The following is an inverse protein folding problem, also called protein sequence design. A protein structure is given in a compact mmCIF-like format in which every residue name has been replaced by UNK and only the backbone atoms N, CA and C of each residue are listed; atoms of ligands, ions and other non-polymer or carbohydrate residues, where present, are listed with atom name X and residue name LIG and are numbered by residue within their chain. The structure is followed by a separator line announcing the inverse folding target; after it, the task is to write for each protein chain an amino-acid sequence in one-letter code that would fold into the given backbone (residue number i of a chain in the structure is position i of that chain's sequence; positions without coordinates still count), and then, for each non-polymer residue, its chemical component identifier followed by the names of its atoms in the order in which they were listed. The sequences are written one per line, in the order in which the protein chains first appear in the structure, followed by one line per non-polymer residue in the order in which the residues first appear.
data_IF_769981746430
#
_entry.id   IF_769981746430
#
_cell.length_a   1.000
_cell.length_b   1.000
_cell.length_c   1.000
_cell.angle_alpha   90.00
_cell.angle_beta   90.00
_cell.angle_gamma   90.00
#
_symmetry.space_group_name_H-M   'P 1'
#
loop_
_entity.id
_entity.type
_entity.pdbx_description
1 polymer ?
#
# COMPACT_ATOMS: atom_id res chain seq x y z
N UNK A 1 13.51 10.06 -21.78
CA UNK A 1 14.91 9.75 -21.26
C UNK A 1 15.78 9.09 -20.38
N UNK A 2 16.00 7.68 -20.13
CA UNK A 2 16.54 7.11 -19.40
C UNK A 2 18.41 7.57 -18.89
N UNK A 3 18.47 7.54 -17.99
CA UNK A 3 19.91 7.92 -17.42
C UNK A 3 20.78 6.61 -16.84
N UNK A 4 21.22 5.60 -17.03
CA UNK A 4 22.09 4.35 -16.98
C UNK A 4 22.98 5.62 -15.19
N UNK A 5 23.17 4.61 -14.75
CA UNK A 5 23.98 4.49 -13.41
C UNK A 5 24.39 3.29 -13.48
N UNK A 6 26.17 2.79 -13.78
CA UNK A 6 26.51 1.39 -13.17
C UNK A 6 26.54 1.30 -12.31
N UNK A 7 26.12 -0.48 -12.00
CA UNK A 7 25.87 -1.37 -11.37
C UNK A 7 24.35 -1.72 -10.60
N UNK A 8 23.63 -1.36 -10.72
CA UNK A 8 22.51 -2.02 -10.29
C UNK A 8 21.91 -3.21 -11.59
N UNK A 9 22.72 -4.49 -10.82
CA UNK A 9 21.61 -5.58 -11.69
C UNK A 9 20.29 -5.62 -11.22
N UNK A 10 19.15 -5.13 -12.23
CA UNK A 10 17.55 -5.68 -12.18
C UNK A 10 17.51 -7.22 -13.05
N UNK A 11 17.75 -7.90 -11.79
CA UNK A 11 17.15 -9.15 -12.08
C UNK A 11 15.71 -9.13 -12.51
N UNK A 12 15.11 -9.82 -13.60
CA UNK A 12 13.78 -10.32 -13.77
C UNK A 12 13.29 -11.19 -12.82
N UNK A 13 11.92 -11.39 -12.00
CA UNK A 13 11.99 -12.19 -11.08
C UNK A 13 11.30 -12.82 -12.22
N UNK A 14 12.11 -14.40 -11.78
CA UNK A 14 11.17 -15.58 -12.37
C UNK A 14 10.18 -16.54 -11.43
N UNK A 15 8.91 -16.77 -11.35
CA UNK A 15 8.25 -17.30 -10.15
C UNK A 15 8.49 -18.77 -9.71
N UNK A 16 9.82 -18.97 -10.66
CA UNK A 16 9.85 -20.89 -10.54
C UNK A 16 10.71 -20.96 -9.58
N UNK A 17 10.88 -19.89 -8.59
CA UNK A 17 12.05 -19.81 -7.38
C UNK A 17 11.58 -19.51 -6.26
N UNK A 18 10.28 -19.49 -5.90
CA UNK A 18 9.52 -19.15 -4.44
C UNK A 18 9.92 -20.66 -3.61
N UNK A 19 10.71 -20.30 -2.45
CA UNK A 19 10.79 -21.61 -1.47
C UNK A 19 10.10 -22.33 -1.28
N UNK A 20 9.97 -23.74 -1.20
CA UNK A 20 9.03 -24.83 -0.78
C UNK A 20 8.77 -24.26 0.72
N UNK A 21 7.32 -24.04 0.54
CA UNK A 21 6.52 -23.31 2.07
C UNK A 21 6.07 -24.62 2.92
N UNK A 22 7.67 -24.76 3.79
CA UNK A 22 7.15 -25.35 4.97
C UNK A 22 6.20 -24.85 6.09
N UNK A 23 4.60 -26.11 6.29
CA UNK A 23 3.87 -25.10 7.41
C UNK A 23 4.07 -25.10 8.75
N UNK A 24 4.69 -23.35 9.27
CA UNK A 24 4.88 -23.21 10.42
C UNK A 24 3.82 -22.74 11.30
N UNK A 25 3.24 -22.77 12.08
CA UNK A 25 2.27 -22.96 12.78
C UNK A 25 1.88 -21.41 12.50
N UNK A 26 0.67 -20.09 11.97
CA UNK A 26 0.56 -18.98 11.50
C UNK A 26 0.38 -18.22 12.70
N UNK A 27 0.63 -17.18 12.86
CA UNK A 27 0.06 -15.97 13.04
C UNK A 27 -0.52 -15.51 11.49
N UNK A 28 -2.06 -15.64 11.32
CA UNK A 28 -2.30 -15.16 9.96
C UNK A 28 -1.58 -13.98 9.63
N UNK A 29 -1.21 -13.44 8.57
CA UNK A 29 -0.51 -12.81 7.97
C UNK A 29 0.68 -11.85 8.30
N UNK A 30 1.29 -11.96 9.28
CA UNK A 30 2.47 -11.89 10.02
C UNK A 30 3.63 -12.41 9.59
N UNK A 31 4.04 -13.58 9.53
CA UNK A 31 4.38 -14.53 8.95
C UNK A 31 5.30 -14.26 7.60
N UNK A 32 4.35 -13.86 6.54
CA UNK A 32 4.67 -13.57 5.19
C UNK A 32 5.46 -12.93 4.78
N UNK A 33 5.23 -11.60 5.25
CA UNK A 33 6.16 -10.21 5.52
C UNK A 33 7.58 -10.10 6.08
N UNK A 34 7.68 -11.36 7.25
CA UNK A 34 9.14 -11.56 7.67
C UNK A 34 9.78 -12.42 6.62
N UNK A 35 9.33 -12.83 5.70
CA UNK A 35 10.19 -13.76 4.74
C UNK A 35 10.82 -12.94 3.76
N UNK A 36 10.84 -11.52 3.53
CA UNK A 36 11.46 -10.64 3.15
C UNK A 36 12.89 -10.68 3.37
N UNK A 37 13.11 -10.79 5.04
CA UNK A 37 14.68 -10.95 5.38
C UNK A 37 15.12 -12.48 5.05
N UNK A 38 14.48 -13.42 4.80
CA UNK A 38 15.12 -14.59 3.71
C UNK A 38 15.59 -14.78 2.39
N UNK A 39 15.31 -13.38 1.64
CA UNK A 39 15.90 -12.71 0.14
C UNK A 39 17.39 -12.39 0.19
N UNK A 40 18.17 -13.38 1.09
CA UNK A 40 19.78 -13.23 1.22
C UNK A 40 20.31 -12.91 -0.12
N UNK A 41 19.72 -13.07 -1.49
CA UNK A 41 20.23 -12.78 -2.69
C UNK A 41 20.60 -11.56 -3.20
N UNK A 42 19.92 -11.16 -2.36
CA UNK A 42 19.70 -9.55 -2.43
C UNK A 42 20.17 -8.45 -1.29
N UNK A 43 21.60 -7.90 -1.14
CA UNK A 43 22.07 -6.66 0.23
C UNK A 43 21.24 -6.21 0.03
N UNK A 44 20.03 -5.48 -0.01
CA UNK A 44 19.44 -4.17 0.03
C UNK A 44 18.15 -4.62 -0.43
N UNK A 45 16.95 -3.93 0.04
CA UNK A 45 15.76 -4.08 -0.69
C UNK A 45 14.92 -2.77 -0.28
N UNK A 46 14.04 -2.21 -0.92
CA UNK A 46 12.87 -1.25 -0.99
C UNK A 46 11.58 -1.80 -0.53
N UNK A 47 10.80 -2.65 0.32
CA UNK A 47 9.87 -3.56 0.27
C UNK A 47 8.45 -1.98 0.01
N UNK A 48 7.73 -2.74 -0.68
CA UNK A 48 6.74 -2.03 -0.76
C UNK A 48 5.45 -3.11 -1.04
N UNK A 49 4.67 -2.20 0.07
CA UNK A 49 2.91 -3.04 0.24
C UNK A 49 2.35 -3.00 -1.47
N UNK A 50 1.43 -4.16 -1.53
CA UNK A 50 1.16 -3.94 -2.94
C UNK A 50 -0.32 -3.03 -3.01
N UNK A 51 -0.85 -2.40 -2.00
CA UNK A 51 -1.82 -1.47 -1.98
C UNK A 51 -1.50 -0.17 -2.40
N UNK A 52 0.07 -0.10 -2.94
CA UNK A 52 0.55 1.37 -3.10
C UNK A 52 0.87 1.46 -4.77
N UNK A 53 0.81 2.83 -4.98
CA UNK A 53 1.68 3.13 -6.53
C UNK A 53 2.45 3.88 -6.82
N UNK A 54 3.86 4.02 -6.81
CA UNK A 54 5.02 4.50 -7.89
C UNK A 54 4.71 5.53 -8.30
N UNK A 55 4.62 7.08 -8.50
CA UNK A 55 4.86 8.04 -8.91
C UNK A 55 6.30 8.67 -9.60
N UNK A 56 7.51 8.16 -8.44
CA UNK A 56 8.63 9.08 -8.92
C UNK A 56 9.60 7.58 -8.65
N UNK A 57 10.72 8.27 -9.25
CA UNK A 57 12.01 7.04 -8.66
C UNK A 57 12.68 7.28 -7.71
N UNK A 58 12.92 6.39 -6.86
CA UNK A 58 13.09 6.33 -5.42
C UNK A 58 14.75 5.64 -5.14
N UNK A 59 15.35 5.23 -6.58
CA UNK A 59 16.76 4.85 -6.21
C UNK A 59 17.50 5.24 -5.61
N UNK A 60 17.58 6.56 -5.31
CA UNK A 60 18.00 7.10 -3.90
C UNK A 60 18.20 6.81 -2.68
N UNK A 61 16.67 5.81 -2.30
CA UNK A 61 16.64 6.06 -0.82
C UNK A 61 16.94 4.52 -0.59
N UNK A 62 18.00 3.60 -1.83
CA UNK A 62 18.80 2.35 -1.02
C UNK A 62 19.94 3.12 -0.45
N UNK A 63 20.27 4.53 -0.35
CA UNK A 63 21.89 5.35 0.11
C UNK A 63 21.35 4.90 2.15
N UNK A 64 19.95 4.54 2.14
CA UNK A 64 19.45 4.77 3.48
C UNK A 64 19.37 3.30 4.22
N UNK A 65 20.26 3.10 5.48
CA UNK A 65 20.54 1.68 6.38
C UNK A 65 18.99 1.16 6.63
N UNK A 66 18.82 -0.35 7.12
CA UNK A 66 18.01 -0.93 8.16
C UNK A 66 18.27 -0.22 9.62
N UNK A 67 16.69 -0.34 10.01
CA UNK A 67 15.12 0.01 9.01
C UNK A 67 14.82 1.39 9.07
N UNK A 68 14.68 1.45 7.69
CA UNK A 68 14.34 2.87 7.20
C UNK A 68 12.76 2.57 7.02
N UNK A 69 12.27 3.62 7.31
CA UNK A 69 10.38 3.80 6.63
C UNK A 69 9.47 4.90 7.41
N UNK A 70 8.39 5.20 6.37
CA UNK A 70 7.86 6.54 6.73
C UNK A 70 7.55 6.56 7.87
N UNK A 71 7.17 7.70 8.69
CA UNK A 71 6.85 7.71 10.09
C UNK A 71 5.15 7.14 9.82
N UNK A 72 4.43 6.63 10.89
CA UNK A 72 2.67 6.73 11.23
C UNK A 72 2.51 8.14 11.84
N UNK A 73 3.19 8.20 12.75
CA UNK A 73 3.16 9.02 13.91
C UNK A 73 4.59 9.45 13.98
N UNK A 74 4.85 10.21 15.73
CA UNK A 74 5.80 10.81 16.39
C UNK A 74 7.22 9.45 16.64
N UNK A 75 6.76 8.16 17.12
CA UNK A 75 7.38 7.33 17.25
C UNK A 75 6.94 5.97 16.56
N UNK A 76 6.11 5.99 16.33
CA UNK A 76 5.77 4.67 15.30
C UNK A 76 6.10 4.94 13.50
N UNK A 77 6.53 3.42 13.14
CA UNK A 77 6.51 4.10 11.65
C UNK A 77 5.56 3.06 11.07
N UNK A 78 5.15 3.18 9.66
CA UNK A 78 4.42 2.55 8.70
C UNK A 78 5.32 2.00 8.08
N UNK A 79 4.56 0.71 7.82
CA UNK A 79 5.22 -0.96 7.66
C UNK A 79 5.15 -1.24 5.64
N UNK A 80 4.46 0.02 5.20
CA UNK A 80 4.11 -0.05 3.79
C UNK A 80 5.07 0.06 2.98
N UNK A 81 5.97 0.93 3.35
CA UNK A 81 7.59 1.11 2.75
C UNK A 81 8.30 1.17 3.76
N UNK A 82 9.30 0.15 3.37
CA UNK A 82 10.45 -0.30 4.38
C UNK A 82 11.81 -0.27 3.34
N UNK A 83 13.13 -0.03 3.88
CA UNK A 83 14.30 -0.08 3.41
C UNK A 83 15.07 -1.18 4.30
N UNK A 84 15.08 -2.35 4.10
CA UNK A 84 16.02 -3.43 4.57
C UNK A 84 17.01 -4.35 4.20
N UNK A 85 18.01 -5.03 5.20
CA UNK A 85 19.31 -5.80 5.05
C UNK A 85 18.86 -6.65 5.56
N UNK A 86 18.15 -7.98 3.88
CA UNK A 86 17.88 -9.26 4.22
C UNK A 86 19.09 -9.78 5.30
N UNK A 87 18.47 -11.08 6.35
CA UNK A 87 19.10 -11.80 6.85
C UNK A 87 18.67 -12.64 7.88
N UNK A 88 19.26 -13.82 7.60
CA UNK A 88 18.33 -15.19 7.89
C UNK A 88 18.43 -15.32 9.43
N UNK A 89 19.48 -14.79 9.60
CA UNK A 89 19.58 -14.72 11.64
C UNK A 89 18.68 -14.03 12.10
N UNK A 90 18.60 -12.70 11.26
CA UNK A 90 17.50 -11.72 12.20
C UNK A 90 15.96 -12.24 11.87
N UNK A 91 15.93 -12.96 10.83
CA UNK A 91 14.99 -13.73 10.30
C UNK A 91 14.54 -14.38 11.46
N UNK A 92 15.52 -15.18 11.82
CA UNK A 92 15.26 -15.95 12.80
C UNK A 92 14.81 -15.78 14.33
N UNK A 93 15.70 -14.57 14.85
CA UNK A 93 15.60 -13.87 15.98
C UNK A 93 14.33 -13.49 15.68
N UNK A 94 13.44 -12.21 14.72
CA UNK A 94 11.97 -12.19 14.67
C UNK A 94 11.03 -13.45 15.05
N UNK A 95 11.33 -14.67 14.45
CA UNK A 95 10.41 -15.61 14.59
C UNK A 95 10.54 -16.24 15.66
N UNK A 96 11.61 -15.99 16.43
CA UNK A 96 11.66 -16.44 17.50
C UNK A 96 10.80 -15.58 18.69
N UNK A 97 11.08 -14.51 18.56
CA UNK A 97 10.54 -13.34 19.10
C UNK A 97 8.77 -12.92 18.76
N UNK A 98 7.90 -13.62 17.44
CA UNK A 98 7.23 -13.51 17.45
C UNK A 98 5.92 -14.61 18.26
N UNK A 99 6.81 -15.34 19.25
CA UNK A 99 6.21 -16.52 20.00
C UNK A 99 6.19 -15.73 21.21
N UNK A 100 6.33 -14.52 21.49
CA UNK A 100 6.80 -13.61 22.62
C UNK A 100 6.10 -12.63 22.70
N UNK A 101 6.66 -11.76 21.93
CA UNK A 101 6.50 -10.34 21.30
C UNK A 101 4.76 -10.72 20.91
N UNK A 102 3.89 -9.25 21.26
CA UNK A 102 2.64 -9.31 20.96
C UNK A 102 2.63 -7.88 20.32
N UNK A 103 1.83 -7.72 18.42
CA UNK A 103 1.76 -6.92 18.12
C UNK A 103 0.42 -6.27 18.38
N UNK A 104 1.05 -4.87 18.65
CA UNK A 104 0.22 -3.84 19.40
C UNK A 104 -1.08 -3.93 18.24
N UNK A 105 -1.16 -3.70 17.25
CA UNK A 105 -2.28 -3.84 16.20
C UNK A 105 -2.86 -5.43 15.77
N UNK A 106 -2.16 -6.20 16.26
CA UNK A 106 -2.47 -7.70 15.75
C UNK A 106 -2.02 -7.96 14.32
N UNK A 107 -1.44 -7.09 13.60
CA UNK A 107 -0.54 -6.94 12.36
C UNK A 107 0.87 -7.11 12.29
N UNK A 108 1.59 -7.30 10.99
CA UNK A 108 3.11 -7.09 10.93
C UNK A 108 3.91 -5.35 11.28
N UNK A 109 2.88 -4.37 11.12
CA UNK A 109 3.57 -3.13 11.60
C UNK A 109 3.50 -2.94 12.91
N UNK A 110 2.58 -3.79 13.78
CA UNK A 110 2.58 -3.70 15.26
C UNK A 110 3.66 -4.20 15.90
N UNK A 111 4.17 -5.13 15.05
CA UNK A 111 5.04 -6.28 15.39
C UNK A 111 6.87 -6.06 14.77
N UNK A 112 6.49 -5.53 13.93
CA UNK A 112 8.18 -4.66 13.40
C UNK A 112 8.06 -3.51 14.14
N UNK A 113 7.21 -2.88 15.01
CA UNK A 113 7.75 -1.56 15.58
C UNK A 113 7.86 -1.89 16.90
N UNK A 114 7.51 -3.22 17.70
CA UNK A 114 8.20 -3.65 19.04
C UNK A 114 9.57 -4.44 18.65
N UNK A 115 10.05 -4.77 17.50
CA UNK A 115 10.85 -5.44 17.20
C UNK A 115 12.56 -4.11 16.70
N UNK A 116 11.99 -3.35 15.85
CA UNK A 116 12.61 -2.19 15.74
C UNK A 116 12.19 -0.85 16.44
N UNK A 117 13.00 -1.20 17.53
CA UNK A 117 13.11 0.05 18.84
C UNK A 117 13.72 1.52 17.74
N UNK A 118 15.13 1.31 17.55
CA UNK A 118 15.56 2.28 16.65
C UNK A 118 15.16 2.42 15.45
N UNK A 119 14.55 3.32 14.17
CA UNK A 119 14.64 3.29 13.27
C UNK A 119 14.82 4.58 12.53
N UNK A 120 15.16 4.85 11.34
CA UNK A 120 15.75 6.05 10.29
C UNK A 120 14.48 6.78 9.48
N UNK A 121 14.05 7.95 10.07
CA UNK A 121 12.75 8.34 9.16
C UNK A 121 13.08 9.13 7.31
N UNK A 122 12.13 8.18 7.16
CA UNK A 122 11.79 8.47 5.68
C UNK A 122 11.18 9.59 5.49
N UNK A 123 10.95 10.71 4.46
CA UNK A 123 9.87 11.68 4.57
C UNK A 123 8.98 11.26 4.08
N UNK A 124 7.61 11.77 4.39
CA UNK A 124 6.38 11.00 4.29
C UNK A 124 5.91 11.16 2.97
N UNK A 125 6.18 12.12 2.06
CA UNK A 125 6.15 11.81 0.48
C UNK A 125 6.39 10.75 0.22
N UNK A 126 7.56 9.60 1.14
CA UNK A 126 7.63 8.34 0.66
C UNK A 126 6.41 7.60 0.58
N UNK A 127 5.92 7.55 1.99
CA UNK A 127 4.55 6.85 2.10
C UNK A 127 3.56 7.51 2.39
N UNK A 128 2.80 8.46 1.30
CA UNK A 128 1.95 9.07 1.05
C UNK A 128 0.27 8.53 1.44
N UNK A 129 0.18 8.65 2.90
CA UNK A 129 -1.36 7.92 3.37
C UNK A 129 -2.46 8.32 2.30
N UNK A 130 -3.19 7.71 1.66
CA UNK A 130 -4.56 8.31 1.56
C UNK A 130 -5.87 8.61 2.44
N UNK A 131 -5.20 9.68 3.37
CA UNK A 131 -6.22 10.47 4.32
C UNK A 131 -6.54 11.35 4.25
N UNK A 132 -7.17 12.06 4.89
CA UNK A 132 -8.13 13.89 4.56
C UNK A 132 -8.28 13.97 5.91
N UNK A 133 -8.12 13.99 6.72
CA UNK A 133 -8.52 14.26 8.20
C UNK A 133 -9.33 16.05 8.45
N UNK A 134 -8.63 17.13 7.64
CA UNK A 134 -9.09 18.34 7.88
C UNK A 134 -9.82 18.42 6.08
N UNK A 135 -11.06 18.01 6.14
CA UNK A 135 -12.06 18.27 5.24
C UNK A 135 -11.92 20.07 4.78
N UNK A 136 -12.03 20.91 5.58
CA UNK A 136 -11.90 22.18 5.44
C UNK A 136 -10.97 23.16 4.41
N UNK A 137 -9.31 22.50 5.11
CA UNK A 137 -8.40 22.71 4.08
C UNK A 137 -8.46 22.31 3.08
N UNK A 138 -9.18 21.04 2.30
CA UNK A 138 -8.89 20.31 1.60
C UNK A 138 -10.20 20.03 1.10
N UNK A 139 -11.39 20.49 0.73
CA UNK A 139 -13.20 19.73 0.71
C UNK A 139 -12.75 18.71 -0.41
N UNK A 140 -11.84 18.62 -1.27
CA UNK A 140 -11.77 18.02 -2.41
C UNK A 140 -10.80 16.82 -2.51
N UNK A 141 -10.45 16.75 -1.42
CA UNK A 141 -9.38 15.70 -1.15
C UNK A 141 -8.14 15.84 -2.59
N UNK A 142 -7.77 16.65 -2.94
CA UNK A 142 -6.53 16.61 -3.08
C UNK A 142 -5.36 16.24 -2.93
N UNK A 143 -4.74 15.44 -3.96
CA UNK A 143 -3.38 14.83 -3.36
C UNK A 143 -2.20 15.74 -3.86
N UNK A 144 -1.39 16.08 -2.31
CA UNK A 144 -0.12 17.03 -2.79
C UNK A 144 0.33 16.58 -4.03
N UNK A 145 1.25 18.08 -4.56
CA UNK A 145 2.22 17.71 -5.71
C UNK A 145 3.41 16.72 -4.83
N UNK A 146 4.05 16.40 -5.50
CA UNK A 146 5.03 15.94 -5.16
C UNK A 146 6.45 14.28 -4.46
N UNK A 147 4.18 13.97 -3.88
CA UNK A 147 4.74 12.69 -3.64
C UNK A 147 5.46 11.82 -4.37
N UNK A 148 6.05 10.45 -3.41
CA UNK A 148 6.45 9.45 -4.63
C UNK A 148 6.13 8.17 -4.68
N UNK A 149 4.83 8.00 -3.34
CA UNK A 149 3.92 7.42 -3.81
C UNK A 149 2.53 7.74 -3.43
N UNK A 150 1.69 7.12 -3.70
CA UNK A 150 0.18 6.60 -2.97
C UNK A 150 0.15 5.96 -2.43
N UNK A 151 -0.22 5.31 -0.84
CA UNK A 151 -0.98 4.63 -0.04
C UNK A 151 -2.48 4.21 -0.19
N UNK A 152 -3.04 3.19 -0.17
CA UNK A 152 -4.40 3.61 -0.57
C UNK A 152 -5.00 2.59 0.54
N UNK A 153 -5.47 3.95 1.54
CA UNK A 153 -6.55 3.57 2.53
C UNK A 153 -8.24 3.40 1.82
N UNK A 154 -8.69 2.65 3.13
CA UNK A 154 -10.31 2.65 3.08
C UNK A 154 -10.50 1.42 1.78
N UNK A 155 -11.40 1.46 0.94
CA UNK A 155 -11.67 0.73 -0.33
C UNK A 155 -10.29 1.11 -1.16
N UNK A 156 -10.23 -0.16 -1.84
CA UNK A 156 -9.08 0.09 -2.79
C UNK A 156 -9.63 1.03 -3.92
N UNK A 157 -8.70 1.40 -5.15
CA UNK A 157 -9.05 1.73 -5.93
C UNK A 157 -10.00 0.61 -7.25
N UNK A 158 -9.16 -0.63 -7.39
CA UNK A 158 -10.00 -1.56 -8.53
C UNK A 158 -11.26 -2.12 -7.53
N UNK A 159 -11.61 -1.95 -6.04
CA UNK A 159 -12.68 -2.53 -5.97
C UNK A 159 -13.88 -1.01 -5.82
N UNK A 160 -13.11 -0.03 -6.87
CA UNK A 160 -14.60 0.95 -6.92
C UNK A 160 -14.53 0.77 -8.56
N UNK A 161 -16.17 1.48 -9.31
CA UNK A 161 -15.78 1.90 -10.81
C UNK A 161 -14.84 2.92 -10.94
N UNK A 162 -14.38 2.95 -12.66
CA UNK A 162 -13.29 3.78 -12.70
C UNK A 162 -13.79 5.33 -12.66
N UNK A 163 -15.22 5.94 -12.65
CA UNK A 163 -15.64 7.14 -12.83
C UNK A 163 -14.98 8.12 -11.45
N UNK A 164 -15.05 7.59 -10.39
CA UNK A 164 -15.06 8.29 -9.29
C UNK A 164 -15.01 7.03 -8.30
N UNK A 165 -14.07 7.81 -7.10
CA UNK A 165 -13.62 7.18 -5.50
C UNK A 165 -14.82 6.57 -4.78
N UNK A 166 -15.31 5.22 -4.97
CA UNK A 166 -16.63 4.94 -4.17
C UNK A 166 -16.58 4.89 -2.40
N UNK A 167 -15.36 5.43 -2.10
CA UNK A 167 -15.30 5.55 -0.64
C UNK A 167 -16.05 7.09 -0.50
N UNK A 168 -16.47 7.71 -1.29
CA UNK A 168 -17.23 8.90 -1.47
C UNK A 168 -18.61 7.95 -1.12
N UNK A 169 -19.27 6.83 -0.93
CA UNK A 169 -20.42 6.86 -1.22
C UNK A 169 -20.72 6.56 0.19
N UNK A 170 -19.58 6.47 1.27
CA UNK A 170 -19.59 5.82 3.04
C UNK A 170 -19.11 7.23 3.49
N UNK A 171 -20.19 7.82 4.08
CA UNK A 171 -19.41 8.89 5.12
C UNK A 171 -18.37 8.29 6.07
N UNK A 172 -18.42 7.09 6.76
CA UNK A 172 -16.90 6.75 7.80
C UNK A 172 -15.93 6.67 6.72
N UNK A 173 -15.86 6.53 5.64
CA UNK A 173 -15.09 6.30 4.49
C UNK A 173 -14.62 7.28 3.80
N UNK A 174 -15.19 8.96 4.23
CA UNK A 174 -15.11 10.40 3.23
C UNK A 174 -13.77 10.84 3.45
N UNK A 175 -13.32 10.33 4.80
CA UNK A 175 -11.44 10.70 5.21
C UNK A 175 -10.53 10.05 4.01
N UNK A 176 -10.93 9.00 3.56
CA UNK A 176 -9.83 8.31 2.81
C UNK A 176 -10.33 8.07 0.92
N UNK A 177 -11.21 8.99 0.90
CA UNK A 177 -12.01 9.14 -0.16
C UNK A 177 -11.42 10.25 -1.29
N UNK A 178 -10.69 10.24 -2.40
CA UNK A 178 -9.75 10.93 -3.39
C UNK A 178 -9.83 10.85 -4.54
N UNK A 179 -10.68 11.45 -6.03
CA UNK A 179 -10.83 10.64 -6.76
C UNK A 179 -9.32 11.77 -7.38
N UNK A 180 -8.67 12.35 -6.81
CA UNK A 180 -7.18 12.88 -7.46
C UNK A 180 -6.30 11.50 -7.47
N UNK A 181 -6.71 10.65 -6.36
CA UNK A 181 -5.66 9.57 -5.86
C UNK A 181 -6.33 8.69 -6.77
N UNK A 182 -7.38 8.41 -7.18
CA UNK A 182 -8.16 7.38 -7.95
C UNK A 182 -7.90 7.36 -9.07
N UNK A 183 -8.29 8.65 -9.88
CA UNK A 183 -7.52 8.79 -11.18
C UNK A 183 -5.90 8.30 -11.16
N UNK A 184 -5.23 8.72 -10.71
CA UNK A 184 -3.67 8.17 -10.77
C UNK A 184 -3.83 6.73 -10.65
N UNK A 185 -4.13 5.98 -9.50
CA UNK A 185 -3.85 4.79 -9.97
C UNK A 185 -4.88 4.05 -11.17
N UNK A 186 -6.24 4.17 -11.90
CA UNK A 186 -6.71 4.06 -12.81
C UNK A 186 -5.46 4.38 -14.05
N UNK A 187 -4.73 5.69 -14.48
CA UNK A 187 -3.45 6.21 -14.96
C UNK A 187 -2.66 4.54 -15.32
N UNK A 188 -2.22 4.39 -14.03
CA UNK A 188 -1.36 3.34 -14.18
C UNK A 188 -1.83 1.86 -14.60
N UNK A 189 -3.22 1.98 -14.16
CA UNK A 189 -3.83 0.33 -14.68
C UNK A 189 -4.25 0.41 -16.22
N UNK A 190 -4.42 1.38 -16.68
CA UNK A 190 -4.51 1.72 -18.38
C UNK A 190 -3.03 1.61 -18.77
N UNK A 191 -1.78 1.52 -18.39
CA UNK A 191 -0.58 1.30 -18.75
C UNK A 191 -0.08 -0.21 -18.92
N UNK A 192 -1.20 -0.56 -18.13
CA UNK A 192 -0.51 -2.68 -17.59
C UNK A 192 -0.92 -3.33 -19.05
N UNK A 193 -0.20 -4.26 -19.20
CA UNK A 193 -0.64 -5.12 -20.58
C UNK A 193 -1.93 -5.76 -20.09
N UNK A 194 -2.96 -5.96 -20.87
CA UNK A 194 -4.04 -6.47 -20.75
C UNK A 194 -4.43 -7.66 -20.41
N UNK A 195 -3.39 -8.48 -20.22
CA UNK A 195 -3.14 -9.84 -19.39
C UNK A 195 -3.51 -9.65 -18.25
N UNK A 196 -2.84 -8.46 -17.59
CA UNK A 196 -3.12 -8.35 -15.91
C UNK A 196 -4.58 -7.28 -15.88
N UNK A 197 -4.22 -6.45 -16.50
CA UNK A 197 -5.62 -5.64 -16.41
C UNK A 197 -6.86 -6.69 -16.05
N UNK A 198 -7.27 -7.92 -16.32
CA UNK A 198 -8.00 -8.53 -16.13
C UNK A 198 -8.24 -9.37 -14.32
N UNK A 199 -6.97 -9.49 -13.94
CA UNK A 199 -6.39 -9.84 -12.67
C UNK A 199 -7.23 -8.73 -11.68
N UNK A 200 -7.20 -7.68 -11.87
CA UNK A 200 -7.91 -6.29 -11.27
C UNK A 200 -9.17 -5.76 -11.91
N UNK A 201 -10.04 -6.45 -12.22
CA UNK A 201 -11.21 -6.34 -12.81
C UNK A 201 -12.40 -6.95 -11.54
N UNK A 202 -13.37 -6.16 -11.90
CA UNK A 202 -14.82 -5.97 -11.48
C UNK A 202 -14.90 -7.14 -10.77
N UNK A 203 -15.80 -7.56 -9.94
CA UNK A 203 -16.38 -9.23 -9.83
C UNK A 203 -17.52 -8.56 -9.47
N UNK A 204 -18.31 -9.67 -9.84
CA UNK A 204 -20.29 -9.43 -9.28
C UNK A 204 -20.40 -9.19 -8.57
N UNK A 205 -19.87 -9.63 -6.47
CA UNK A 205 -19.69 -9.37 -5.50
C UNK A 205 -19.35 -7.66 -5.95
N UNK A 206 -18.50 -7.39 -6.02
CA UNK A 206 -18.15 -5.99 -5.69
C UNK A 206 -18.91 -4.76 -6.80
N UNK A 207 -19.20 -5.20 -8.01
CA UNK A 207 -20.34 -3.77 -8.78
C UNK A 207 -21.93 -4.56 -7.86
N UNK A 208 -21.82 -5.58 -7.10
CA UNK A 208 -23.53 -5.66 -6.52
C UNK A 208 -22.78 -4.94 -4.53
N UNK A 209 -21.90 -4.73 -4.37
CA UNK A 209 -21.48 -4.09 -3.44
C UNK A 209 -21.61 -2.75 -3.37
N UNK A 210 -21.30 -1.68 -4.64
CA UNK A 210 -20.87 -0.47 -5.08
C UNK A 210 -22.49 -0.16 -5.32
N UNK A 211 -23.44 -1.02 -6.09
CA UNK A 211 -24.94 -0.43 -6.23
C UNK A 211 -25.39 -0.35 -4.82
N UNK A 212 -25.37 -1.51 -4.18
CA UNK A 212 -25.79 -1.06 -2.57
C UNK A 212 -25.20 0.73 -1.81
N UNK A 213 -24.03 0.43 -1.70
CA UNK A 213 -24.12 1.97 -1.19
C UNK A 213 -24.20 2.80 -1.97
N UNK A 214 -24.18 2.79 -3.72
CA UNK A 214 -24.76 3.73 -3.76
C UNK A 214 -25.63 4.18 -3.48
N UNK A 215 -27.09 3.55 -3.69
CA UNK A 215 -28.27 3.48 -3.51
C UNK A 215 -28.53 4.22 -2.21
N UNK A 216 -27.41 3.88 -1.32
CA UNK A 216 -27.87 4.06 0.14
C UNK A 216 -27.53 5.19 0.33
N UNK A 217 -26.58 5.95 -0.34
CA UNK A 217 -26.12 7.69 -0.34
C UNK A 217 -26.42 8.10 -0.75
N UNK A 218 -27.43 7.62 -2.02
CA UNK A 218 -29.16 8.12 -2.62
C UNK A 218 -30.08 8.47 -1.51
N UNK A 219 -30.31 7.47 -1.28
CA UNK A 219 -31.59 7.47 -0.04
C UNK A 219 -31.32 8.73 0.94
N UNK A 220 -29.72 8.57 1.57
CA UNK A 220 -29.53 9.52 2.58
C UNK A 220 -29.21 10.96 2.04
N UNK A 221 -29.00 11.25 0.80
CA UNK A 221 -28.96 12.23 -0.17
C UNK A 221 -27.58 13.24 0.28
N UNK A 222 -26.28 11.95 0.38
CA UNK A 222 -25.01 12.77 0.89
C UNK A 222 -24.68 14.05 0.36
N UNK A 223 -24.24 15.06 0.61
CA UNK A 223 -24.23 16.19 0.01
C UNK A 223 -22.88 16.40 -0.71
N UNK A 224 -21.86 15.76 -0.82
CA UNK A 224 -20.82 15.35 -1.95
C UNK A 224 -21.27 14.96 -3.08
N UNK A 225 -22.52 14.30 -3.28
CA UNK A 225 -23.33 14.28 -4.67
C UNK A 225 -22.45 13.01 -5.77
N UNK A 226 -21.60 12.42 -5.01
CA UNK A 226 -20.84 11.77 -5.74
C UNK A 226 -21.48 10.39 -6.40
N UNK A 227 -22.54 10.21 -5.67
CA UNK A 227 -23.24 9.25 -6.18
C UNK A 227 -24.64 9.61 -7.24
N UNK A 228 -24.24 10.84 -7.85
CA UNK A 228 -24.99 11.41 -8.73
C UNK A 228 -24.07 11.09 -10.12
N UNK A 229 -22.76 10.49 -10.29
CA UNK A 229 -21.96 10.75 -11.45
C UNK A 229 -22.30 9.40 -12.37
N UNK A 230 -22.54 9.34 -12.92
CA UNK A 230 -22.89 8.40 -14.27
C UNK A 230 -21.78 7.20 -14.47
N UNK A 231 -21.69 6.34 -13.71
CA UNK A 231 -20.80 5.28 -13.58
C UNK A 231 -20.97 4.39 -14.51
N UNK A 232 -19.88 3.83 -15.35
CA UNK A 232 -20.13 3.23 -16.23
C UNK A 232 -19.78 1.69 -15.37
N UNK A 233 -20.84 0.86 -15.66
CA UNK A 233 -20.39 -0.61 -14.88
C UNK A 233 -19.00 -1.04 -15.42
N UNK A 234 -18.67 -2.47 -15.01
CA UNK A 234 -17.68 -3.52 -15.33
C UNK A 234 -18.02 -3.45 -17.08
#
# INVERSE_FOLDING_TARGET
MVSEMPGGRRRKYSPSAAPSLEKTPTMNGTTAKLRLWQLTDYDKLIFIDADLILLKNMDIFFAYPQLSASPNDKVLFNSGIMVIEPSKCLFEDMMAKSKKLRSYNGGDQGFLNEVFTWWHRLPVTMNYLKIFNNGEENPDHQMKNGTYTIHFLGLKPWACYKDYDCNWDMEDRNKFASDSAHERWWKVYDTMPKKLQEFCGLTKHMDARIKKWRGIAQKANLSNGHWKISAKGP
#
